data_IF_001167796804
#
_entry.id   IF_001167796804
#
_cell.length_a   1.000
_cell.length_b   1.000
_cell.length_c   1.000
_cell.angle_alpha   90.00
_cell.angle_beta   90.00
_cell.angle_gamma   90.00
#
_symmetry.space_group_name_H-M   'P 1'
#
loop_
_entity.id
_entity.type
_entity.pdbx_description
1 polymer ?
2 polymer ?
3 non-polymer ?
4 non-polymer ?
5 non-polymer ?
6 water ?
#
# COMPACT_ATOMS: atom_id res chain seq x y z
N UNK A 1 17.14 -5.00 -19.05
CA UNK A 1 15.94 -5.71 -18.50
C UNK A 1 15.20 -4.91 -17.46
N UNK A 2 13.89 -5.14 -17.32
CA UNK A 2 13.13 -4.63 -16.17
C UNK A 2 13.29 -5.46 -14.95
N UNK A 3 13.87 -4.84 -13.91
CA UNK A 3 14.20 -5.58 -12.67
C UNK A 3 13.03 -5.52 -11.74
N UNK A 4 12.42 -6.70 -11.58
CA UNK A 4 11.12 -6.88 -10.88
C UNK A 4 11.31 -8.08 -9.96
N UNK A 5 10.82 -7.94 -8.74
CA UNK A 5 10.91 -9.08 -7.79
C UNK A 5 10.22 -10.31 -8.33
N UNK A 6 10.81 -11.48 -8.19
CA UNK A 6 10.13 -12.73 -8.52
C UNK A 6 10.57 -13.27 -9.89
N UNK A 7 11.13 -12.43 -10.76
CA UNK A 7 11.47 -12.93 -12.11
C UNK A 7 12.69 -13.79 -12.11
N UNK A 8 12.79 -14.66 -13.11
CA UNK A 8 13.92 -15.53 -13.28
C UNK A 8 15.16 -14.74 -13.62
N UNK A 9 16.29 -15.23 -13.09
CA UNK A 9 17.59 -14.92 -13.64
C UNK A 9 18.43 -16.17 -13.63
N UNK A 10 19.46 -16.24 -14.50
CA UNK A 10 20.36 -17.36 -14.41
C UNK A 10 21.70 -16.91 -13.87
N UNK A 11 22.48 -17.88 -13.37
CA UNK A 11 23.77 -17.59 -12.78
C UNK A 11 24.78 -18.46 -13.55
N UNK A 12 25.74 -17.82 -14.21
CA UNK A 12 26.80 -18.54 -15.02
C UNK A 12 26.21 -19.41 -16.06
N UNK A 13 25.05 -19.03 -16.55
CA UNK A 13 24.37 -19.82 -17.59
C UNK A 13 24.11 -21.23 -17.10
N UNK A 14 23.98 -21.50 -15.79
CA UNK A 14 24.04 -22.90 -15.21
C UNK A 14 22.98 -23.22 -14.21
N UNK A 15 22.48 -22.25 -13.48
CA UNK A 15 21.39 -22.42 -12.51
C UNK A 15 20.42 -21.25 -12.60
N UNK A 16 19.21 -21.46 -12.05
CA UNK A 16 18.20 -20.41 -12.04
C UNK A 16 17.75 -20.10 -10.67
N UNK A 17 17.52 -18.80 -10.45
CA UNK A 17 17.02 -18.25 -9.22
C UNK A 17 16.00 -17.15 -9.55
N UNK A 18 15.51 -16.49 -8.52
CA UNK A 18 14.50 -15.42 -8.68
C UNK A 18 15.03 -14.12 -8.03
N UNK A 19 14.72 -13.01 -8.71
CA UNK A 19 15.08 -11.68 -8.19
C UNK A 19 14.37 -11.43 -6.84
N UNK A 20 15.02 -10.78 -5.87
CA UNK A 20 14.35 -10.40 -4.65
C UNK A 20 13.74 -9.03 -4.80
N UNK A 21 14.57 -7.99 -4.72
CA UNK A 21 14.05 -6.62 -4.84
C UNK A 21 15.08 -5.74 -5.52
N UNK A 22 14.59 -4.79 -6.30
CA UNK A 22 15.42 -3.69 -6.83
C UNK A 22 15.94 -2.84 -5.68
N UNK A 23 17.21 -2.52 -5.76
CA UNK A 23 17.88 -1.60 -4.74
C UNK A 23 18.83 -0.70 -5.45
N UNK A 24 19.28 0.33 -4.74
CA UNK A 24 20.38 1.18 -5.22
C UNK A 24 21.40 1.32 -4.13
N UNK A 25 22.56 1.68 -4.59
CA UNK A 25 23.52 2.25 -3.66
C UNK A 25 24.22 3.42 -4.38
N UNK A 26 23.82 4.63 -4.10
CA UNK A 26 24.31 5.81 -4.82
C UNK A 26 23.99 5.51 -6.27
N UNK A 27 25.02 5.64 -7.12
CA UNK A 27 24.78 5.54 -8.54
C UNK A 27 24.73 4.08 -9.00
N UNK A 28 25.01 3.11 -8.13
CA UNK A 28 25.03 1.68 -8.56
C UNK A 28 23.64 1.07 -8.40
N UNK A 29 23.17 0.47 -9.47
CA UNK A 29 21.91 -0.26 -9.46
C UNK A 29 22.13 -1.69 -9.00
N UNK A 30 21.10 -2.29 -8.37
CA UNK A 30 21.34 -3.67 -7.93
C UNK A 30 19.99 -4.36 -7.68
N UNK A 31 20.10 -5.67 -7.36
CA UNK A 31 18.95 -6.36 -6.74
C UNK A 31 19.49 -7.25 -5.66
N UNK A 32 18.71 -7.42 -4.62
CA UNK A 32 19.02 -8.39 -3.56
C UNK A 32 18.45 -9.74 -3.91
N UNK A 33 19.05 -10.80 -3.39
CA UNK A 33 18.64 -12.19 -3.71
C UNK A 33 19.26 -13.04 -2.57
N UNK A 34 19.18 -14.37 -2.72
CA UNK A 34 19.76 -15.28 -1.70
C UNK A 34 21.20 -15.54 -1.98
N UNK A 35 21.95 -15.84 -0.92
CA UNK A 35 23.41 -16.08 -0.99
C UNK A 35 23.75 -17.36 -1.70
N UNK A 36 22.95 -18.41 -1.55
CA UNK A 36 23.30 -19.66 -2.22
C UNK A 36 23.12 -19.55 -3.78
N UNK A 37 22.48 -18.48 -4.25
CA UNK A 37 22.28 -18.37 -5.71
C UNK A 37 23.59 -18.15 -6.45
N UNK A 38 24.60 -17.60 -5.82
CA UNK A 38 25.86 -17.31 -6.56
C UNK A 38 27.00 -16.92 -5.67
N UNK A 39 28.19 -17.04 -6.24
CA UNK A 39 29.43 -16.45 -5.57
C UNK A 39 29.84 -15.15 -6.16
N UNK A 40 30.66 -14.43 -5.44
CA UNK A 40 31.04 -13.12 -5.91
C UNK A 40 31.61 -13.24 -7.32
N UNK A 41 31.26 -12.27 -8.16
CA UNK A 41 31.63 -12.14 -9.58
C UNK A 41 30.94 -13.13 -10.49
N UNK A 42 30.03 -13.99 -10.00
CA UNK A 42 29.25 -14.84 -10.96
C UNK A 42 28.36 -13.91 -11.78
N UNK A 43 28.04 -14.33 -13.00
CA UNK A 43 27.32 -13.50 -13.97
C UNK A 43 25.84 -13.79 -13.95
N UNK A 44 25.03 -12.75 -13.79
CA UNK A 44 23.58 -12.90 -13.82
C UNK A 44 23.02 -12.49 -15.22
N UNK A 45 22.08 -13.26 -15.73
CA UNK A 45 21.40 -12.97 -16.99
C UNK A 45 19.90 -12.96 -16.78
N UNK A 46 19.24 -12.07 -17.53
CA UNK A 46 17.75 -12.07 -17.64
C UNK A 46 17.39 -11.96 -19.09
N UNK A 47 16.48 -12.82 -19.54
CA UNK A 47 16.08 -12.76 -20.97
C UNK A 47 17.27 -13.10 -21.88
N UNK A 48 18.27 -13.85 -21.34
CA UNK A 48 19.44 -14.22 -22.14
C UNK A 48 20.55 -13.18 -22.22
N UNK A 49 20.36 -12.03 -21.57
CA UNK A 49 21.32 -10.96 -21.64
C UNK A 49 21.96 -10.79 -20.27
N UNK A 50 23.26 -10.51 -20.27
CA UNK A 50 24.01 -10.20 -19.01
C UNK A 50 23.42 -8.92 -18.43
N UNK A 51 23.06 -9.00 -17.17
CA UNK A 51 22.54 -7.82 -16.45
C UNK A 51 23.49 -7.34 -15.38
N UNK A 52 24.38 -8.20 -14.89
CA UNK A 52 25.28 -7.75 -13.80
C UNK A 52 25.96 -8.96 -13.23
N UNK A 53 26.61 -8.76 -12.09
CA UNK A 53 27.40 -9.79 -11.45
C UNK A 53 27.17 -9.75 -9.94
N UNK A 54 27.36 -10.89 -9.28
CA UNK A 54 27.21 -10.89 -7.80
C UNK A 54 28.26 -10.02 -7.14
N UNK A 55 27.80 -9.08 -6.31
CA UNK A 55 28.71 -8.15 -5.62
C UNK A 55 29.24 -8.72 -4.31
N UNK A 56 28.32 -9.39 -3.56
CA UNK A 56 28.67 -9.90 -2.21
C UNK A 56 27.63 -10.90 -1.81
N UNK A 57 28.04 -11.81 -0.92
CA UNK A 57 27.10 -12.81 -0.46
C UNK A 57 27.56 -13.37 0.87
N UNK A 58 26.59 -13.87 1.67
CA UNK A 58 26.90 -14.67 2.86
C UNK A 58 26.05 -15.94 2.73
N UNK A 59 26.68 -17.11 2.77
CA UNK A 59 25.98 -18.41 2.82
C UNK A 59 26.99 -19.45 3.17
N UNK A 60 26.76 -20.38 4.08
CA UNK A 60 25.58 -20.45 4.98
C UNK A 60 25.73 -19.53 6.18
N UNK A 61 25.06 -19.84 7.29
CA UNK A 61 25.01 -18.90 8.48
C UNK A 61 23.90 -17.95 8.23
N UNK A 62 24.12 -17.02 7.32
CA UNK A 62 23.08 -16.28 6.66
C UNK A 62 22.80 -16.85 5.27
N UNK A 63 21.90 -16.20 4.54
CA UNK A 63 21.67 -16.65 3.12
C UNK A 63 21.19 -15.41 2.36
N UNK A 64 22.14 -14.58 1.96
CA UNK A 64 21.89 -13.28 1.34
C UNK A 64 22.97 -12.93 0.32
N UNK A 65 22.56 -12.07 -0.63
CA UNK A 65 23.47 -11.56 -1.66
C UNK A 65 22.90 -10.30 -2.23
N UNK A 66 23.74 -9.64 -2.98
CA UNK A 66 23.23 -8.68 -3.97
C UNK A 66 24.05 -8.74 -5.23
N UNK A 67 23.35 -8.40 -6.31
CA UNK A 67 23.88 -8.37 -7.71
C UNK A 67 23.96 -6.92 -8.09
N UNK A 68 25.17 -6.46 -8.44
CA UNK A 68 25.31 -5.12 -9.02
C UNK A 68 25.06 -5.16 -10.49
N UNK A 69 24.33 -4.17 -11.00
CA UNK A 69 23.75 -4.20 -12.38
C UNK A 69 24.44 -3.24 -13.32
N UNK A 70 24.38 -3.47 -14.58
CA UNK A 70 24.80 -2.43 -15.54
C UNK A 70 23.78 -1.28 -15.44
N UNK A 71 24.27 -0.09 -15.91
CA UNK A 71 23.47 1.13 -15.80
C UNK A 71 22.30 1.02 -16.76
N UNK A 72 22.34 0.15 -17.76
CA UNK A 72 21.23 0.02 -18.67
C UNK A 72 20.00 -0.68 -18.07
N UNK A 73 20.12 -1.34 -16.91
CA UNK A 73 18.97 -2.02 -16.31
C UNK A 73 17.93 -1.06 -15.81
N UNK A 74 16.67 -1.45 -15.84
CA UNK A 74 15.62 -0.56 -15.45
C UNK A 74 15.06 -1.05 -14.08
N UNK A 75 15.33 -0.34 -12.99
CA UNK A 75 14.88 -0.77 -11.65
C UNK A 75 13.41 -0.38 -11.44
N UNK A 76 12.61 -1.33 -11.05
CA UNK A 76 11.18 -1.05 -10.75
C UNK A 76 10.89 -1.42 -9.34
N UNK A 77 10.04 -0.60 -8.68
CA UNK A 77 9.61 -0.95 -7.32
C UNK A 77 8.44 -1.91 -7.29
N UNK A 78 8.67 -3.11 -7.79
CA UNK A 78 7.58 -4.04 -8.12
C UNK A 78 7.95 -5.47 -7.78
N UNK A 79 6.97 -6.28 -7.43
CA UNK A 79 7.09 -7.74 -7.30
C UNK A 79 6.05 -8.30 -8.26
N UNK A 80 6.53 -9.16 -9.14
CA UNK A 80 5.67 -9.82 -10.14
C UNK A 80 4.54 -10.58 -9.49
N UNK A 81 3.32 -10.38 -10.04
CA UNK A 81 2.15 -11.19 -9.67
C UNK A 81 1.33 -11.65 -10.88
N UNK A 82 1.76 -12.76 -11.41
CA UNK A 82 1.11 -13.26 -12.66
C UNK A 82 1.40 -12.20 -13.77
N UNK A 83 0.39 -11.82 -14.55
CA UNK A 83 0.50 -10.67 -15.52
C UNK A 83 0.36 -9.26 -14.85
N UNK A 84 0.31 -9.13 -13.50
CA UNK A 84 0.41 -7.82 -12.88
C UNK A 84 1.59 -7.74 -11.83
N UNK A 85 1.47 -6.87 -10.83
CA UNK A 85 2.55 -6.69 -9.85
C UNK A 85 2.00 -6.10 -8.58
N UNK A 86 2.78 -6.24 -7.53
CA UNK A 86 2.54 -5.53 -6.30
C UNK A 86 3.59 -4.40 -6.19
N UNK A 87 3.21 -3.19 -5.83
CA UNK A 87 4.23 -2.12 -5.67
C UNK A 87 4.87 -2.26 -4.33
N UNK A 88 6.19 -2.09 -4.32
CA UNK A 88 6.98 -2.14 -3.09
C UNK A 88 6.87 -0.75 -2.46
N UNK A 89 6.33 -0.72 -1.26
CA UNK A 89 6.05 0.53 -0.53
C UNK A 89 7.07 0.80 0.59
N UNK A 90 7.64 -0.28 1.14
CA UNK A 90 8.52 -0.13 2.32
C UNK A 90 8.97 -1.50 2.74
N UNK A 91 9.51 -1.57 3.95
CA UNK A 91 10.13 -2.84 4.46
C UNK A 91 9.69 -3.05 5.93
N UNK A 92 8.48 -2.70 6.30
CA UNK A 92 8.07 -2.92 7.69
C UNK A 92 7.79 -4.41 7.87
N UNK A 93 8.46 -5.01 8.87
CA UNK A 93 8.34 -6.45 9.07
C UNK A 93 6.97 -6.82 9.64
N UNK A 94 6.43 -7.89 9.08
CA UNK A 94 5.11 -8.42 9.48
C UNK A 94 5.24 -9.43 10.66
N UNK A 95 4.23 -9.53 11.48
CA UNK A 95 4.19 -10.42 12.65
C UNK A 95 3.82 -11.81 12.33
N UNK A 96 4.22 -12.77 13.21
CA UNK A 96 3.68 -14.14 13.10
C UNK A 96 2.16 -14.10 13.11
N UNK A 97 1.54 -14.83 12.17
CA UNK A 97 0.09 -14.80 12.02
C UNK A 97 -0.37 -13.96 10.86
N UNK A 98 0.46 -13.03 10.40
CA UNK A 98 0.07 -12.10 9.36
C UNK A 98 0.18 -12.75 7.99
N UNK A 99 -0.69 -12.34 7.06
CA UNK A 99 -0.64 -12.80 5.67
C UNK A 99 0.58 -12.32 4.94
N UNK A 100 1.13 -13.20 4.13
CA UNK A 100 2.31 -12.77 3.36
C UNK A 100 2.31 -13.55 2.08
N UNK A 101 2.94 -13.03 1.02
CA UNK A 101 2.98 -13.66 -0.26
C UNK A 101 4.44 -13.74 -0.68
N UNK A 102 4.72 -14.56 -1.62
CA UNK A 102 6.05 -14.69 -2.24
C UNK A 102 6.01 -14.90 -3.73
N UNK A 103 7.07 -14.54 -4.44
CA UNK A 103 7.06 -14.60 -5.81
C UNK A 103 8.33 -15.22 -6.35
N UNK A 104 8.30 -16.07 -7.38
CA UNK A 104 9.46 -16.75 -7.91
C UNK A 104 9.22 -17.46 -9.20
N UNK A 105 10.23 -17.84 -9.90
CA UNK A 105 10.05 -18.29 -11.27
C UNK A 105 9.51 -19.72 -11.40
N UNK A 106 9.50 -20.49 -10.32
CA UNK A 106 8.98 -21.89 -10.46
C UNK A 106 7.52 -21.89 -10.12
N UNK A 107 7.17 -21.42 -8.92
CA UNK A 107 5.76 -21.55 -8.46
C UNK A 107 4.94 -20.26 -8.70
N UNK A 108 5.55 -19.17 -9.19
CA UNK A 108 4.87 -17.96 -9.36
C UNK A 108 4.55 -17.32 -8.05
N UNK A 109 3.45 -16.62 -7.97
CA UNK A 109 3.03 -15.84 -6.81
C UNK A 109 2.14 -16.64 -5.89
N UNK A 110 2.54 -16.87 -4.67
CA UNK A 110 1.89 -17.74 -3.71
C UNK A 110 1.63 -17.02 -2.45
N UNK A 111 0.55 -17.26 -1.74
CA UNK A 111 0.27 -16.54 -0.51
C UNK A 111 -0.02 -17.55 0.58
N UNK A 112 0.22 -17.11 1.77
CA UNK A 112 -0.07 -17.89 2.94
C UNK A 112 0.09 -16.96 4.18
N UNK A 113 0.53 -17.51 5.28
CA UNK A 113 0.72 -16.70 6.53
C UNK A 113 2.09 -17.01 7.11
N UNK A 114 2.56 -16.08 7.94
CA UNK A 114 3.85 -16.24 8.68
C UNK A 114 3.57 -17.12 9.90
N UNK A 115 4.30 -18.20 10.02
CA UNK A 115 4.03 -19.23 11.04
C UNK A 115 5.19 -19.40 12.04
N UNK A 116 6.35 -18.84 11.83
CA UNK A 116 7.42 -18.81 12.89
C UNK A 116 8.46 -17.85 12.52
N UNK A 117 9.20 -17.38 13.51
CA UNK A 117 10.47 -16.64 13.30
C UNK A 117 11.63 -17.30 13.96
N UNK A 118 12.84 -16.94 13.53
CA UNK A 118 14.08 -17.45 14.12
C UNK A 118 14.30 -18.92 13.93
N UNK A 119 13.98 -19.40 12.74
CA UNK A 119 14.07 -20.83 12.43
C UNK A 119 15.47 -21.05 11.83
N UNK A 120 16.10 -22.15 12.22
CA UNK A 120 17.32 -22.61 11.54
C UNK A 120 17.01 -23.65 10.48
N UNK A 121 17.49 -23.49 9.28
CA UNK A 121 17.44 -24.54 8.26
C UNK A 121 18.72 -25.28 8.26
N UNK A 122 18.65 -26.59 8.43
CA UNK A 122 19.86 -27.42 8.42
C UNK A 122 20.10 -27.95 7.01
N UNK A 123 20.52 -27.09 6.13
CA UNK A 123 20.83 -27.50 4.76
C UNK A 123 22.05 -28.34 4.76
N UNK A 124 22.25 -29.17 3.73
CA UNK A 124 23.48 -29.98 3.64
C UNK A 124 24.65 -29.06 3.60
N UNK A 125 24.53 -27.89 2.95
CA UNK A 125 25.72 -26.99 2.87
C UNK A 125 26.09 -26.28 4.16
N UNK A 126 25.18 -26.25 5.11
CA UNK A 126 25.44 -25.55 6.40
C UNK A 126 24.15 -25.02 6.93
N UNK A 127 24.13 -24.83 8.25
CA UNK A 127 22.92 -24.26 8.86
C UNK A 127 22.79 -22.79 8.45
N UNK A 128 21.57 -22.37 8.24
CA UNK A 128 21.19 -20.97 8.00
C UNK A 128 20.20 -20.60 9.07
N UNK A 129 20.57 -19.57 9.84
CA UNK A 129 19.80 -19.20 11.06
C UNK A 129 19.00 -17.98 10.92
N UNK A 130 18.02 -17.77 11.83
CA UNK A 130 17.27 -16.54 11.88
C UNK A 130 16.19 -16.43 10.85
N UNK A 131 15.79 -17.49 10.16
CA UNK A 131 14.85 -17.38 9.03
C UNK A 131 13.41 -17.27 9.52
N UNK A 132 12.62 -16.57 8.71
CA UNK A 132 11.18 -16.51 8.99
C UNK A 132 10.48 -17.58 8.15
N UNK A 133 9.49 -18.24 8.81
CA UNK A 133 8.80 -19.33 8.10
C UNK A 133 7.42 -18.86 7.72
N UNK A 134 6.94 -19.20 6.54
CA UNK A 134 5.53 -19.10 6.13
C UNK A 134 5.05 -20.42 5.56
N UNK A 135 3.74 -20.50 5.31
CA UNK A 135 3.16 -21.73 4.77
C UNK A 135 2.78 -21.63 3.29
N UNK A 136 3.13 -20.52 2.64
CA UNK A 136 3.03 -20.45 1.17
C UNK A 136 3.94 -21.53 0.65
N UNK A 137 3.61 -22.20 -0.46
CA UNK A 137 4.53 -23.19 -1.02
C UNK A 137 5.52 -22.53 -1.91
N UNK A 138 6.47 -23.36 -2.27
CA UNK A 138 7.62 -22.90 -3.04
C UNK A 138 8.31 -24.10 -3.65
N UNK A 139 9.23 -23.88 -4.59
CA UNK A 139 9.99 -25.02 -5.06
C UNK A 139 11.29 -24.55 -5.60
N UNK A 140 12.13 -25.48 -5.97
CA UNK A 140 13.44 -25.17 -6.47
C UNK A 140 13.33 -24.24 -7.66
N UNK A 141 14.11 -23.15 -7.60
CA UNK A 141 14.14 -22.07 -8.61
C UNK A 141 13.54 -20.82 -8.01
N UNK A 142 12.73 -20.97 -6.99
CA UNK A 142 12.09 -19.83 -6.30
C UNK A 142 13.06 -19.01 -5.42
N UNK A 143 14.27 -19.65 -5.12
CA UNK A 143 15.17 -19.02 -4.16
C UNK A 143 15.63 -17.68 -4.67
N UNK A 144 15.76 -16.74 -3.65
CA UNK A 144 16.12 -15.37 -3.96
C UNK A 144 14.88 -14.54 -4.11
N UNK A 145 13.72 -15.13 -4.42
CA UNK A 145 12.53 -14.31 -4.73
C UNK A 145 11.91 -13.60 -3.57
N UNK A 146 11.15 -12.58 -3.94
CA UNK A 146 10.51 -11.67 -2.97
C UNK A 146 9.55 -12.36 -2.05
N UNK A 147 9.52 -11.97 -0.79
CA UNK A 147 8.40 -12.15 0.11
C UNK A 147 7.91 -10.79 0.42
N UNK A 148 6.60 -10.57 0.33
CA UNK A 148 6.05 -9.19 0.45
C UNK A 148 4.58 -9.34 0.81
N UNK A 149 4.13 -8.43 1.65
CA UNK A 149 2.69 -8.41 1.95
C UNK A 149 1.93 -7.81 0.81
N UNK A 150 0.61 -8.07 0.79
CA UNK A 150 -0.28 -7.57 -0.25
C UNK A 150 -0.30 -6.02 -0.21
N UNK A 151 -0.04 -5.43 0.99
CA UNK A 151 0.08 -3.98 1.16
C UNK A 151 1.43 -3.39 0.70
N UNK A 152 2.31 -4.24 0.17
CA UNK A 152 3.58 -3.81 -0.43
C UNK A 152 4.72 -3.64 0.59
N UNK A 153 4.63 -4.28 1.78
CA UNK A 153 5.82 -4.22 2.67
C UNK A 153 6.70 -5.40 2.43
N UNK A 154 7.91 -5.12 1.90
CA UNK A 154 8.87 -6.14 1.54
C UNK A 154 9.43 -6.82 2.80
N UNK A 155 9.39 -8.13 2.85
CA UNK A 155 9.76 -8.92 4.01
C UNK A 155 11.13 -9.55 3.91
N UNK A 156 11.52 -10.06 2.75
CA UNK A 156 12.74 -10.88 2.68
C UNK A 156 12.81 -11.58 1.41
N UNK A 157 13.76 -12.47 1.33
CA UNK A 157 14.04 -13.25 0.07
C UNK A 157 14.02 -14.71 0.38
N UNK A 158 13.47 -15.50 -0.59
CA UNK A 158 13.30 -16.92 -0.36
C UNK A 158 14.65 -17.61 -0.15
N UNK A 159 14.74 -18.45 0.88
CA UNK A 159 15.94 -19.28 1.15
C UNK A 159 15.72 -20.74 0.76
N UNK A 160 14.67 -21.37 1.30
CA UNK A 160 14.49 -22.81 1.03
C UNK A 160 13.52 -23.34 2.05
N UNK A 161 13.60 -24.65 2.28
CA UNK A 161 12.67 -25.28 3.19
C UNK A 161 12.42 -26.71 2.77
N UNK A 162 11.24 -27.23 3.11
CA UNK A 162 11.09 -28.74 3.02
C UNK A 162 10.60 -29.15 1.63
N UNK A 163 11.47 -28.92 0.64
CA UNK A 163 11.19 -29.42 -0.72
C UNK A 163 11.07 -30.95 -0.65
N UNK A 164 10.07 -31.41 -1.37
CA UNK A 164 9.83 -32.88 -1.47
C UNK A 164 10.63 -33.52 -2.65
N UNK A 165 10.37 -34.76 -2.92
CA UNK A 165 11.11 -35.42 -3.99
C UNK A 165 10.81 -34.84 -5.36
N UNK A 166 9.59 -34.26 -5.52
CA UNK A 166 9.36 -33.51 -6.77
C UNK A 166 9.95 -32.08 -6.90
N UNK A 167 10.73 -31.64 -5.91
CA UNK A 167 11.31 -30.33 -6.04
C UNK A 167 10.52 -29.17 -5.46
N UNK A 168 9.35 -29.42 -4.92
CA UNK A 168 8.54 -28.37 -4.30
C UNK A 168 7.92 -28.81 -3.01
N UNK A 169 7.15 -27.93 -2.30
CA UNK A 169 6.34 -28.38 -1.17
C UNK A 169 4.90 -27.93 -1.44
N UNK A 170 4.58 -27.79 -2.77
CA UNK A 170 3.22 -27.48 -3.07
C UNK A 170 2.35 -28.71 -2.97
N UNK A 171 2.91 -29.96 -2.98
CA UNK A 171 2.06 -31.20 -3.02
C UNK A 171 1.77 -31.77 -1.62
N UNK A 172 2.13 -30.99 -0.57
CA UNK A 172 1.76 -31.32 0.81
C UNK A 172 0.84 -30.21 1.40
N UNK A 173 0.12 -30.48 2.52
CA UNK A 173 -0.83 -29.44 3.16
C UNK A 173 -0.01 -28.22 3.77
N UNK A 174 -0.70 -27.08 3.89
CA UNK A 174 -0.01 -25.84 4.31
C UNK A 174 0.45 -26.11 5.69
N UNK A 175 -0.19 -26.91 6.52
CA UNK A 175 0.25 -27.11 7.91
C UNK A 175 1.57 -27.84 7.97
N UNK A 176 2.00 -28.47 6.89
CA UNK A 176 3.31 -29.18 6.87
C UNK A 176 4.39 -28.45 6.13
N UNK A 177 4.05 -27.27 5.63
CA UNK A 177 5.05 -26.58 4.80
C UNK A 177 5.97 -25.71 5.63
N UNK A 178 7.24 -25.83 5.36
CA UNK A 178 8.22 -24.92 5.98
C UNK A 178 8.88 -24.20 4.83
N UNK A 179 8.42 -22.98 4.58
CA UNK A 179 8.97 -22.18 3.45
C UNK A 179 9.63 -20.98 4.13
N UNK A 180 10.93 -20.93 3.99
CA UNK A 180 11.80 -20.04 4.86
C UNK A 180 12.38 -18.88 4.07
N UNK A 181 12.32 -17.70 4.64
CA UNK A 181 12.93 -16.49 4.02
C UNK A 181 13.96 -15.81 4.92
N UNK A 182 14.95 -15.23 4.25
CA UNK A 182 15.96 -14.37 4.89
C UNK A 182 15.38 -12.97 5.00
N UNK A 183 15.33 -12.42 6.21
CA UNK A 183 14.78 -11.09 6.42
C UNK A 183 15.48 -10.04 5.61
N UNK A 184 14.75 -9.07 5.08
CA UNK A 184 15.31 -8.05 4.17
C UNK A 184 16.15 -7.01 4.89
N UNK A 185 15.69 -6.47 6.03
CA UNK A 185 16.41 -5.33 6.55
C UNK A 185 17.88 -5.62 6.85
N UNK A 186 18.24 -6.81 7.41
CA UNK A 186 19.66 -7.04 7.66
C UNK A 186 20.47 -7.09 6.38
N UNK A 187 19.89 -7.47 5.26
CA UNK A 187 20.60 -7.45 3.95
C UNK A 187 20.90 -6.05 3.51
N UNK A 188 19.88 -5.19 3.57
CA UNK A 188 20.07 -3.76 3.23
C UNK A 188 21.05 -3.12 4.17
N UNK A 189 21.07 -3.50 5.42
CA UNK A 189 22.00 -2.85 6.35
C UNK A 189 23.40 -3.35 6.15
N UNK A 190 23.66 -4.63 5.92
CA UNK A 190 25.06 -5.08 5.76
C UNK A 190 25.71 -4.44 4.51
N UNK A 191 24.89 -4.28 3.46
CA UNK A 191 25.44 -3.85 2.19
C UNK A 191 25.22 -2.39 1.88
N UNK A 192 24.53 -1.68 2.76
CA UNK A 192 24.31 -0.23 2.53
C UNK A 192 23.44 0.05 1.32
N UNK A 193 22.38 -0.71 1.21
CA UNK A 193 21.51 -0.59 0.02
C UNK A 193 20.22 0.05 0.38
N UNK A 194 19.67 0.81 -0.55
CA UNK A 194 18.34 1.42 -0.43
C UNK A 194 17.31 0.68 -1.24
N UNK A 195 16.21 0.32 -0.62
CA UNK A 195 15.14 -0.35 -1.32
C UNK A 195 14.43 0.60 -2.28
N UNK A 196 14.26 0.21 -3.53
CA UNK A 196 13.51 1.07 -4.51
C UNK A 196 11.99 0.96 -4.22
N UNK A 197 11.36 2.06 -3.89
CA UNK A 197 9.92 2.04 -3.52
C UNK A 197 9.17 2.89 -4.48
N UNK A 198 7.84 2.73 -4.51
CA UNK A 198 6.90 3.57 -5.31
C UNK A 198 5.76 3.92 -4.34
C UNK B 1 14.69 -31.10 4.83
N UNK B 2 15.49 -30.09 5.09
CA UNK B 2 15.41 -28.78 4.47
C UNK B 2 16.47 -28.71 3.40
N UNK B 3 16.15 -27.97 2.32
CA UNK B 3 17.13 -27.83 1.23
C UNK B 3 16.96 -26.41 0.69
N UNK B 4 18.00 -25.80 0.14
CA UNK B 4 17.84 -24.46 -0.46
C UNK B 4 16.97 -24.60 -1.68
N UNK B 5 16.22 -23.52 -2.04
CA UNK B 5 15.54 -23.44 -3.34
C UNK B 5 16.19 -22.33 -4.12
N UNK C 1 -9.12 4.18 18.27
CA UNK C 1 -10.08 5.28 18.16
C UNK C 1 -11.41 4.90 17.59
N UNK C 2 -12.37 5.74 17.93
CA UNK C 2 -13.73 5.69 17.25
C UNK C 2 -13.62 6.40 15.94
N UNK C 3 -13.99 5.68 14.89
CA UNK C 3 -13.89 6.23 13.54
C UNK C 3 -15.23 6.78 13.16
N UNK C 4 -15.34 8.10 13.09
CA UNK C 4 -16.64 8.86 12.97
C UNK C 4 -16.36 9.90 11.84
N UNK C 5 -17.31 10.09 10.95
CA UNK C 5 -17.16 11.07 9.87
C UNK C 5 -17.01 12.44 10.42
N UNK C 6 -16.09 13.23 9.81
CA UNK C 6 -15.95 14.63 10.20
C UNK C 6 -14.87 14.95 11.19
N UNK C 7 -14.40 13.95 11.91
CA UNK C 7 -13.35 14.20 12.93
C UNK C 7 -12.00 14.42 12.27
N UNK C 8 -11.12 15.13 13.00
CA UNK C 8 -9.73 15.38 12.55
C UNK C 8 -8.90 14.10 12.52
N UNK C 9 -8.03 14.02 11.50
CA UNK C 9 -6.90 13.13 11.61
C UNK C 9 -5.74 13.83 10.95
N UNK C 10 -4.52 13.38 11.30
CA UNK C 10 -3.29 13.94 10.71
C UNK C 10 -2.66 12.95 9.77
N UNK C 11 -1.85 13.45 8.82
CA UNK C 11 -1.20 12.56 7.85
C UNK C 11 0.29 12.87 7.78
N UNK C 12 1.06 11.86 8.19
CA UNK C 12 2.55 11.86 8.20
C UNK C 12 2.94 12.93 9.09
N UNK C 13 2.21 13.11 10.18
CA UNK C 13 2.47 14.10 11.27
C UNK C 13 2.56 15.58 10.80
N UNK C 14 1.82 15.92 9.75
CA UNK C 14 1.91 17.24 9.10
C UNK C 14 0.45 17.68 8.72
N UNK C 15 -0.04 17.31 7.59
CA UNK C 15 -1.31 17.87 7.19
C UNK C 15 -2.48 17.37 8.12
N UNK C 16 -3.56 18.15 8.21
CA UNK C 16 -4.84 17.71 8.85
C UNK C 16 -5.91 17.63 7.82
N UNK C 17 -6.73 16.61 7.96
CA UNK C 17 -7.93 16.45 7.11
C UNK C 17 -9.01 15.89 8.03
N UNK C 18 -10.16 15.57 7.42
CA UNK C 18 -11.32 15.08 8.11
C UNK C 18 -11.71 13.69 7.61
N UNK C 19 -12.13 12.82 8.52
CA UNK C 19 -12.62 11.51 8.11
C UNK C 19 -13.89 11.61 7.29
N UNK C 20 -13.98 10.75 6.26
CA UNK C 20 -15.17 10.72 5.45
C UNK C 20 -16.21 9.77 6.05
N UNK C 21 -16.03 8.46 5.83
CA UNK C 21 -16.97 7.46 6.39
C UNK C 21 -16.26 6.18 6.71
N UNK C 22 -16.72 5.53 7.77
CA UNK C 22 -16.31 4.17 8.10
C UNK C 22 -16.70 3.22 7.01
N UNK C 23 -15.80 2.32 6.59
CA UNK C 23 -16.08 1.29 5.57
C UNK C 23 -15.36 0.02 5.98
N UNK C 24 -15.75 -1.10 5.32
CA UNK C 24 -14.97 -2.34 5.43
C UNK C 24 -14.59 -2.83 4.03
N UNK C 25 -13.50 -3.59 4.02
CA UNK C 25 -13.12 -4.36 2.80
C UNK C 25 -12.84 -5.75 3.28
N UNK C 26 -13.90 -6.53 3.24
CA UNK C 26 -13.92 -7.81 3.95
C UNK C 26 -13.63 -7.67 5.42
N UNK C 27 -12.63 -8.41 5.89
CA UNK C 27 -12.17 -8.30 7.27
C UNK C 27 -11.42 -6.98 7.61
N UNK C 28 -11.07 -6.20 6.61
CA UNK C 28 -10.23 -5.04 6.83
C UNK C 28 -11.11 -3.81 7.15
N UNK C 29 -10.79 -3.14 8.24
CA UNK C 29 -11.47 -1.90 8.60
C UNK C 29 -10.86 -0.73 7.85
N UNK C 30 -11.66 0.28 7.55
CA UNK C 30 -11.11 1.43 6.79
C UNK C 30 -11.95 2.69 6.99
N UNK C 31 -11.47 3.83 6.50
CA UNK C 31 -12.36 4.95 6.22
C UNK C 31 -12.00 5.55 4.93
N UNK C 32 -12.99 6.08 4.25
CA UNK C 32 -12.78 6.85 3.00
C UNK C 32 -12.55 8.31 3.29
N UNK C 33 -11.79 8.97 2.41
CA UNK C 33 -11.42 10.36 2.59
C UNK C 33 -11.05 10.89 1.21
N UNK C 34 -10.53 12.11 1.16
CA UNK C 34 -10.12 12.71 -0.14
C UNK C 34 -8.71 12.23 -0.46
N UNK C 35 -8.46 12.12 -1.78
CA UNK C 35 -7.13 11.69 -2.31
C UNK C 35 -6.03 12.68 -2.03
N UNK C 36 -6.29 13.99 -2.05
CA UNK C 36 -5.21 14.95 -1.81
C UNK C 36 -4.69 14.86 -0.35
N UNK C 37 -5.49 14.26 0.53
CA UNK C 37 -5.09 14.12 1.95
C UNK C 37 -3.82 13.32 2.18
N UNK C 38 -3.55 12.34 1.32
CA UNK C 38 -2.33 11.57 1.54
C UNK C 38 -2.00 10.70 0.35
N UNK C 39 -0.69 10.36 0.27
CA UNK C 39 -0.19 9.36 -0.73
C UNK C 39 -0.22 7.94 -0.14
N UNK C 40 -0.18 6.87 -0.98
CA UNK C 40 -0.21 5.47 -0.49
C UNK C 40 0.90 5.26 0.48
N UNK C 41 0.60 4.56 1.56
CA UNK C 41 1.52 4.29 2.61
C UNK C 41 1.68 5.44 3.62
N UNK C 42 1.08 6.63 3.42
CA UNK C 42 1.17 7.68 4.44
C UNK C 42 0.39 7.27 5.72
N UNK C 43 0.85 7.78 6.85
CA UNK C 43 0.40 7.25 8.17
C UNK C 43 -0.62 8.20 8.73
N UNK C 44 -1.82 7.65 9.04
CA UNK C 44 -2.93 8.39 9.61
C UNK C 44 -2.91 8.32 11.14
N UNK C 45 -3.12 9.44 11.83
CA UNK C 45 -3.24 9.42 13.29
C UNK C 45 -4.45 10.19 13.75
N UNK C 46 -5.04 9.68 14.83
CA UNK C 46 -6.13 10.32 15.53
C UNK C 46 -5.84 10.34 17.03
N UNK C 47 -6.06 11.49 17.63
CA UNK C 47 -5.75 11.71 19.09
C UNK C 47 -4.32 11.38 19.41
N UNK C 48 -3.41 11.65 18.49
CA UNK C 48 -2.01 11.31 18.75
C UNK C 48 -1.59 9.87 18.51
N UNK C 49 -2.49 8.97 18.12
CA UNK C 49 -2.08 7.57 17.88
C UNK C 49 -2.20 7.15 16.44
N UNK C 50 -1.32 6.29 15.94
CA UNK C 50 -1.45 5.69 14.60
C UNK C 50 -2.74 4.86 14.54
N UNK C 51 -3.56 5.15 13.57
CA UNK C 51 -4.76 4.37 13.38
C UNK C 51 -4.66 3.55 12.08
N UNK C 52 -3.83 3.93 11.11
CA UNK C 52 -3.78 3.12 9.88
C UNK C 52 -2.90 3.85 8.89
N UNK C 53 -3.02 3.44 7.64
CA UNK C 53 -2.15 4.02 6.64
C UNK C 53 -3.00 4.08 5.35
N UNK C 54 -2.67 5.03 4.48
CA UNK C 54 -3.37 5.15 3.22
C UNK C 54 -3.17 3.91 2.37
N UNK C 55 -4.23 3.30 1.93
CA UNK C 55 -4.16 2.06 1.18
C UNK C 55 -4.14 2.32 -0.34
N UNK C 56 -4.87 3.32 -0.78
CA UNK C 56 -5.02 3.64 -2.19
C UNK C 56 -5.51 5.05 -2.25
N UNK C 57 -5.21 5.71 -3.34
CA UNK C 57 -5.70 7.07 -3.63
C UNK C 57 -5.66 7.40 -5.09
N UNK C 58 -6.54 8.31 -5.49
CA UNK C 58 -6.42 8.94 -6.85
C UNK C 58 -6.50 10.43 -6.58
N UNK C 59 -5.55 11.18 -7.10
CA UNK C 59 -5.56 12.65 -7.13
C UNK C 59 -4.41 13.10 -8.00
N UNK C 60 -4.61 14.09 -8.87
CA UNK C 60 -5.87 14.68 -9.27
C UNK C 60 -6.65 13.81 -10.26
N UNK C 61 -7.48 14.44 -11.08
CA UNK C 61 -8.38 13.65 -11.95
C UNK C 61 -9.62 13.28 -11.12
N UNK C 62 -9.42 12.32 -10.22
CA UNK C 62 -10.40 12.13 -9.15
C UNK C 62 -9.82 12.74 -7.89
N UNK C 63 -10.50 12.59 -6.75
CA UNK C 63 -10.01 13.05 -5.45
C UNK C 63 -10.52 12.14 -4.36
N UNK C 64 -9.97 10.95 -4.30
CA UNK C 64 -10.46 9.89 -3.40
C UNK C 64 -9.35 9.13 -2.75
N UNK C 65 -9.63 8.53 -1.63
CA UNK C 65 -8.67 7.62 -0.97
C UNK C 65 -9.36 6.83 0.06
N UNK C 66 -8.77 5.70 0.44
CA UNK C 66 -9.18 5.06 1.72
C UNK C 66 -7.94 4.73 2.53
N UNK C 67 -8.15 4.69 3.85
CA UNK C 67 -7.14 4.46 4.84
C UNK C 67 -7.48 3.09 5.49
N UNK C 68 -6.58 2.14 5.40
CA UNK C 68 -6.72 0.84 5.97
C UNK C 68 -6.34 0.93 7.43
N UNK C 69 -7.18 0.41 8.33
CA UNK C 69 -7.05 0.64 9.77
C UNK C 69 -6.61 -0.60 10.51
N UNK C 70 -5.95 -0.37 11.62
CA UNK C 70 -5.62 -1.54 12.47
C UNK C 70 -6.89 -2.13 13.11
N UNK C 71 -6.79 -3.38 13.58
CA UNK C 71 -7.96 -4.08 14.14
C UNK C 71 -8.50 -3.41 15.39
N UNK C 72 -7.66 -2.68 16.09
CA UNK C 72 -8.13 -2.04 17.30
C UNK C 72 -9.05 -0.87 17.06
N UNK C 73 -9.19 -0.37 15.80
CA UNK C 73 -10.08 0.76 15.59
C UNK C 73 -11.54 0.33 15.62
N UNK C 74 -12.37 1.25 16.04
CA UNK C 74 -13.78 0.99 16.14
C UNK C 74 -14.55 1.73 15.05
N UNK C 75 -15.10 1.00 14.12
CA UNK C 75 -15.89 1.60 13.04
C UNK C 75 -17.29 1.92 13.47
N UNK C 76 -17.72 3.11 13.16
CA UNK C 76 -19.11 3.56 13.56
C UNK C 76 -19.82 4.13 12.38
N UNK C 77 -21.13 3.84 12.24
CA UNK C 77 -21.90 4.40 11.14
C UNK C 77 -22.41 5.83 11.57
N UNK C 78 -21.49 6.75 11.80
CA UNK C 78 -21.79 7.98 12.46
C UNK C 78 -20.97 9.12 11.88
N UNK C 79 -21.52 10.31 11.88
CA UNK C 79 -20.89 11.58 11.47
C UNK C 79 -21.06 12.58 12.56
N UNK C 80 -19.98 13.28 12.93
CA UNK C 80 -20.11 14.27 13.97
C UNK C 80 -20.92 15.45 13.61
N UNK C 81 -21.72 15.91 14.55
CA UNK C 81 -22.56 17.15 14.42
C UNK C 81 -22.56 17.88 15.74
N UNK C 82 -21.52 18.71 15.95
CA UNK C 82 -21.38 19.50 17.19
C UNK C 82 -21.17 18.55 18.36
N UNK C 83 -22.05 18.60 19.36
CA UNK C 83 -21.96 17.78 20.54
C UNK C 83 -22.69 16.43 20.30
N UNK C 84 -23.26 16.23 19.12
CA UNK C 84 -24.02 15.04 18.83
C UNK C 84 -23.47 14.41 17.51
N UNK C 85 -24.32 13.61 16.87
CA UNK C 85 -23.90 12.80 15.73
C UNK C 85 -25.09 12.57 14.81
N UNK C 86 -24.87 12.27 13.59
CA UNK C 86 -25.85 11.88 12.57
C UNK C 86 -25.54 10.38 12.27
N UNK C 87 -26.53 9.49 12.25
CA UNK C 87 -26.37 8.09 11.84
C UNK C 87 -26.39 7.96 10.33
N UNK C 88 -25.43 7.19 9.83
CA UNK C 88 -25.35 6.84 8.37
C UNK C 88 -26.32 5.71 8.09
N UNK C 89 -27.32 5.95 7.24
CA UNK C 89 -28.36 4.96 7.03
C UNK C 89 -28.33 4.46 5.61
N UNK C 90 -27.46 4.96 4.76
CA UNK C 90 -27.42 4.48 3.35
C UNK C 90 -26.60 5.43 2.61
N UNK C 91 -26.56 5.21 1.27
CA UNK C 91 -25.73 6.02 0.33
C UNK C 91 -26.59 6.39 -0.87
N UNK C 92 -27.87 6.67 -0.74
CA UNK C 92 -28.65 7.09 -1.90
C UNK C 92 -28.30 8.51 -2.21
N UNK C 93 -27.91 8.70 -3.47
CA UNK C 93 -27.52 10.02 -3.92
C UNK C 93 -28.63 11.02 -4.05
N UNK C 94 -28.44 12.19 -3.47
CA UNK C 94 -29.46 13.22 -3.49
C UNK C 94 -29.36 14.02 -4.80
N UNK C 95 -30.51 14.57 -5.19
CA UNK C 95 -30.64 15.40 -6.39
C UNK C 95 -30.22 16.82 -6.23
N UNK C 96 -29.90 17.44 -7.40
CA UNK C 96 -29.73 18.89 -7.35
C UNK C 96 -31.04 19.56 -6.77
N UNK C 97 -30.82 20.49 -5.86
CA UNK C 97 -31.96 21.11 -5.17
C UNK C 97 -32.15 20.55 -3.80
N UNK C 98 -31.66 19.38 -3.46
CA UNK C 98 -31.94 18.75 -2.15
C UNK C 98 -31.03 19.36 -1.10
N UNK C 99 -31.50 19.30 0.14
CA UNK C 99 -30.72 19.72 1.27
C UNK C 99 -29.58 18.77 1.57
N UNK C 100 -28.42 19.24 2.02
CA UNK C 100 -27.34 18.32 2.34
C UNK C 100 -26.51 19.04 3.37
N UNK C 101 -25.79 18.30 4.18
CA UNK C 101 -24.86 18.82 5.18
C UNK C 101 -23.51 18.24 5.00
N UNK C 102 -22.54 18.87 5.69
CA UNK C 102 -21.18 18.39 5.69
C UNK C 102 -20.53 18.61 7.04
N UNK C 103 -19.49 17.80 7.32
CA UNK C 103 -18.87 17.74 8.64
C UNK C 103 -17.37 17.75 8.48
N UNK C 104 -16.64 18.56 9.25
CA UNK C 104 -15.19 18.51 9.15
C UNK C 104 -14.61 19.32 10.27
N UNK C 105 -13.28 19.18 10.40
CA UNK C 105 -12.60 19.69 11.65
C UNK C 105 -12.37 21.22 11.66
N UNK C 106 -12.57 21.91 10.57
CA UNK C 106 -12.39 23.37 10.53
C UNK C 106 -13.67 24.17 10.74
N UNK C 107 -14.69 23.87 9.99
CA UNK C 107 -15.96 24.64 10.11
C UNK C 107 -17.07 23.84 10.79
N UNK C 108 -16.79 22.63 11.23
CA UNK C 108 -17.81 21.82 11.87
C UNK C 108 -18.88 21.42 10.92
N UNK C 109 -20.10 21.35 11.40
CA UNK C 109 -21.21 20.84 10.66
C UNK C 109 -21.99 21.95 10.03
N UNK C 110 -22.08 21.97 8.73
CA UNK C 110 -22.69 23.05 7.95
C UNK C 110 -23.69 22.51 6.98
N UNK C 111 -24.78 23.23 6.73
CA UNK C 111 -25.83 22.69 5.82
C UNK C 111 -26.09 23.67 4.76
N UNK C 112 -26.59 23.14 3.69
CA UNK C 112 -26.99 23.97 2.58
C UNK C 112 -27.77 23.11 1.59
N UNK C 113 -27.60 23.36 0.29
CA UNK C 113 -28.27 22.55 -0.80
C UNK C 113 -27.31 22.22 -1.85
N UNK C 114 -27.66 21.14 -2.56
CA UNK C 114 -26.90 20.70 -3.76
C UNK C 114 -27.21 21.64 -4.90
N UNK C 115 -26.19 22.28 -5.51
CA UNK C 115 -26.41 23.29 -6.54
C UNK C 115 -25.88 22.86 -7.92
N UNK C 116 -25.03 21.85 -8.03
CA UNK C 116 -24.61 21.37 -9.38
C UNK C 116 -24.02 20.00 -9.25
N UNK C 117 -23.99 19.26 -10.36
CA UNK C 117 -23.21 18.02 -10.44
C UNK C 117 -22.25 18.11 -11.60
N UNK C 118 -21.23 17.24 -11.55
CA UNK C 118 -20.29 17.10 -12.71
C UNK C 118 -19.44 18.36 -12.90
N UNK C 119 -19.00 18.97 -11.81
CA UNK C 119 -18.13 20.17 -11.82
C UNK C 119 -16.67 19.76 -11.82
N UNK C 120 -15.90 20.42 -12.71
CA UNK C 120 -14.45 20.26 -12.70
C UNK C 120 -13.82 21.44 -11.94
N UNK C 121 -12.97 21.15 -10.98
CA UNK C 121 -12.18 22.17 -10.24
C UNK C 121 -10.78 22.19 -10.81
N UNK C 122 -10.34 23.36 -11.23
CA UNK C 122 -9.01 23.51 -11.79
C UNK C 122 -8.03 23.84 -10.66
N UNK C 123 -7.70 22.91 -9.75
CA UNK C 123 -6.78 23.13 -8.65
C UNK C 123 -5.35 23.31 -9.22
N UNK C 124 -4.52 23.96 -8.40
CA UNK C 124 -3.10 24.23 -8.83
C UNK C 124 -2.41 22.91 -9.07
N UNK C 125 -2.78 21.85 -8.34
CA UNK C 125 -2.17 20.55 -8.52
C UNK C 125 -2.67 19.79 -9.76
N UNK C 126 -3.72 20.27 -10.42
CA UNK C 126 -4.26 19.62 -11.59
C UNK C 126 -5.79 19.48 -11.40
N UNK C 127 -6.52 19.38 -12.49
CA UNK C 127 -8.00 19.35 -12.46
C UNK C 127 -8.52 18.10 -11.83
N UNK C 128 -9.64 18.31 -11.08
CA UNK C 128 -10.39 17.21 -10.54
C UNK C 128 -11.77 17.33 -11.10
N UNK C 129 -12.23 16.24 -11.76
CA UNK C 129 -13.52 16.28 -12.45
C UNK C 129 -14.62 15.52 -11.72
N UNK C 130 -15.86 15.76 -12.14
CA UNK C 130 -16.93 14.93 -11.63
C UNK C 130 -17.54 15.35 -10.30
N UNK C 131 -17.12 16.49 -9.73
CA UNK C 131 -17.47 16.86 -8.34
C UNK C 131 -18.91 17.36 -8.25
N UNK C 132 -19.52 17.13 -7.10
CA UNK C 132 -20.85 17.73 -6.83
C UNK C 132 -20.64 19.00 -6.03
N UNK C 133 -21.40 20.03 -6.34
CA UNK C 133 -21.31 21.33 -5.65
C UNK C 133 -22.51 21.56 -4.75
N UNK C 134 -22.22 22.05 -3.56
CA UNK C 134 -23.27 22.54 -2.67
C UNK C 134 -22.91 23.94 -2.20
N UNK C 135 -23.83 24.57 -1.48
CA UNK C 135 -23.59 25.90 -0.99
C UNK C 135 -23.43 25.94 0.51
N UNK C 136 -23.30 24.79 1.18
CA UNK C 136 -22.80 24.77 2.56
C UNK C 136 -21.45 25.35 2.63
N UNK C 137 -21.09 26.13 3.57
CA UNK C 137 -19.71 26.60 3.64
C UNK C 137 -18.69 25.56 4.13
N UNK C 138 -17.39 25.87 3.94
CA UNK C 138 -16.34 24.91 4.26
C UNK C 138 -15.06 25.74 4.34
N UNK C 139 -14.03 25.09 4.85
CA UNK C 139 -12.67 25.71 4.83
C UNK C 139 -11.56 24.72 4.91
N UNK C 140 -10.36 25.26 4.78
CA UNK C 140 -9.15 24.44 4.82
C UNK C 140 -9.15 23.58 6.08
N UNK C 141 -9.01 22.27 5.90
CA UNK C 141 -8.95 21.22 6.93
C UNK C 141 -10.21 20.41 6.92
N UNK C 142 -11.26 20.91 6.27
CA UNK C 142 -12.53 20.14 6.15
C UNK C 142 -12.39 19.05 5.10
N UNK C 143 -11.30 19.04 4.19
CA UNK C 143 -11.22 18.03 3.11
C UNK C 143 -11.18 16.65 3.68
N UNK C 144 -11.87 15.78 2.92
CA UNK C 144 -12.04 14.36 3.26
C UNK C 144 -13.31 14.17 4.06
N UNK C 145 -13.88 15.27 4.63
CA UNK C 145 -14.99 15.07 5.57
C UNK C 145 -16.32 14.72 4.91
N UNK C 146 -17.20 14.15 5.70
CA UNK C 146 -18.49 13.67 5.22
C UNK C 146 -19.40 14.75 4.65
N UNK C 147 -20.05 14.43 3.58
CA UNK C 147 -21.31 15.07 3.10
C UNK C 147 -22.41 14.06 3.24
N UNK C 148 -23.46 14.44 3.93
CA UNK C 148 -24.57 13.55 4.26
C UNK C 148 -25.82 14.33 4.36
N UNK C 149 -26.92 13.69 4.00
CA UNK C 149 -28.20 14.41 4.23
C UNK C 149 -28.68 14.25 5.70
N UNK C 150 -29.59 15.11 6.13
CA UNK C 150 -30.07 15.08 7.49
C UNK C 150 -30.73 13.74 7.78
N UNK C 151 -31.34 13.12 6.75
CA UNK C 151 -31.94 11.79 6.94
C UNK C 151 -30.91 10.61 6.97
N UNK C 152 -29.61 10.89 6.78
CA UNK C 152 -28.58 9.93 6.97
C UNK C 152 -28.06 9.29 5.69
N UNK C 153 -28.32 9.87 4.52
CA UNK C 153 -27.77 9.28 3.26
C UNK C 153 -26.41 9.93 2.99
N UNK C 154 -25.40 9.09 3.00
CA UNK C 154 -24.04 9.51 2.76
C UNK C 154 -23.84 9.89 1.29
N UNK C 155 -23.34 11.08 1.02
CA UNK C 155 -23.18 11.58 -0.34
C UNK C 155 -21.79 11.54 -0.89
N UNK C 156 -20.78 11.85 -0.06
CA UNK C 156 -19.40 11.95 -0.63
C UNK C 156 -18.48 12.58 0.39
N UNK C 157 -17.27 12.91 -0.10
CA UNK C 157 -16.24 13.42 0.79
C UNK C 157 -15.77 14.77 0.30
N UNK C 158 -15.51 15.72 1.19
CA UNK C 158 -15.13 17.11 0.82
C UNK C 158 -13.82 17.08 -0.02
N UNK C 159 -13.85 17.78 -1.14
CA UNK C 159 -12.63 17.97 -1.97
C UNK C 159 -12.11 19.36 -1.82
N UNK C 160 -12.86 20.38 -2.07
CA UNK C 160 -12.33 21.76 -2.04
C UNK C 160 -13.33 22.72 -2.62
N UNK C 161 -12.85 23.85 -3.16
CA UNK C 161 -13.76 24.89 -3.66
C UNK C 161 -13.16 26.23 -3.51
N UNK C 162 -13.99 27.24 -3.39
CA UNK C 162 -13.51 28.64 -3.45
C UNK C 162 -13.21 29.27 -2.13
N UNK C 163 -12.15 28.77 -1.51
CA UNK C 163 -11.77 29.30 -0.20
C UNK C 163 -11.33 30.76 -0.40
N UNK C 164 -11.72 31.62 0.53
CA UNK C 164 -11.36 33.07 0.54
C UNK C 164 -10.16 33.30 1.45
N UNK C 165 -9.74 34.53 1.55
CA UNK C 165 -8.48 34.77 2.25
C UNK C 165 -8.53 34.38 3.76
N UNK C 166 -9.72 34.29 4.40
CA UNK C 166 -9.85 33.78 5.76
C UNK C 166 -9.77 32.24 5.89
N UNK C 167 -9.53 31.54 4.75
CA UNK C 167 -9.43 30.07 4.73
C UNK C 167 -10.73 29.35 4.59
N UNK C 168 -11.81 30.04 4.37
CA UNK C 168 -13.12 29.36 4.21
C UNK C 168 -13.99 30.09 3.21
N UNK C 169 -15.20 29.62 2.92
CA UNK C 169 -16.13 30.44 2.16
C UNK C 169 -17.38 30.75 2.93
N UNK C 170 -17.24 30.77 4.28
CA UNK C 170 -18.36 31.11 5.13
C UNK C 170 -18.73 32.58 5.06
N UNK C 171 -17.81 33.43 4.65
CA UNK C 171 -17.99 34.88 4.68
C UNK C 171 -18.50 35.47 3.39
N UNK C 172 -18.88 34.63 2.41
CA UNK C 172 -19.56 35.11 1.19
C UNK C 172 -20.97 34.51 1.15
N UNK C 173 -21.90 35.11 0.42
CA UNK C 173 -23.24 34.61 0.37
C UNK C 173 -23.24 33.20 -0.21
N UNK C 174 -24.30 32.47 0.17
CA UNK C 174 -24.48 31.13 -0.31
C UNK C 174 -24.48 31.02 -1.83
N UNK C 175 -25.01 32.05 -2.50
CA UNK C 175 -25.15 32.02 -3.96
C UNK C 175 -23.79 32.12 -4.65
N UNK C 176 -22.72 32.42 -3.89
CA UNK C 176 -21.37 32.54 -4.42
C UNK C 176 -20.49 31.37 -3.94
N UNK C 177 -20.98 30.46 -3.11
CA UNK C 177 -20.15 29.42 -2.58
C UNK C 177 -20.03 28.23 -3.47
N UNK C 178 -18.84 27.83 -3.76
CA UNK C 178 -18.64 26.58 -4.51
C UNK C 178 -17.94 25.65 -3.57
N UNK C 179 -18.65 24.73 -2.95
CA UNK C 179 -18.10 23.76 -2.03
C UNK C 179 -18.28 22.42 -2.65
N UNK C 180 -17.20 21.75 -3.00
CA UNK C 180 -17.20 20.58 -3.91
C UNK C 180 -16.88 19.30 -3.22
N UNK C 181 -17.62 18.24 -3.48
CA UNK C 181 -17.28 16.93 -2.91
C UNK C 181 -17.21 15.84 -4.00
N UNK C 182 -16.39 14.87 -3.65
CA UNK C 182 -16.23 13.65 -4.47
C UNK C 182 -17.35 12.68 -4.14
N UNK C 183 -18.10 12.23 -5.13
CA UNK C 183 -19.20 11.34 -4.84
C UNK C 183 -18.71 10.03 -4.20
N UNK C 184 -19.53 9.51 -3.30
CA UNK C 184 -19.13 8.33 -2.53
C UNK C 184 -19.12 7.03 -3.30
N UNK C 185 -20.21 6.77 -4.05
CA UNK C 185 -20.38 5.40 -4.65
C UNK C 185 -19.17 5.04 -5.51
N UNK C 186 -18.66 5.92 -6.34
CA UNK C 186 -17.46 5.49 -7.14
C UNK C 186 -16.26 5.11 -6.29
N UNK C 187 -16.11 5.71 -5.13
CA UNK C 187 -14.99 5.34 -4.32
C UNK C 187 -15.24 3.93 -3.75
N UNK C 188 -16.44 3.63 -3.29
CA UNK C 188 -16.76 2.30 -2.75
C UNK C 188 -16.61 1.30 -3.86
N UNK C 189 -17.04 1.63 -5.09
CA UNK C 189 -16.94 0.65 -6.22
C UNK C 189 -15.51 0.42 -6.59
N UNK C 190 -14.69 1.46 -6.69
CA UNK C 190 -13.29 1.29 -7.15
C UNK C 190 -12.52 0.40 -6.20
N UNK C 191 -12.76 0.58 -4.90
CA UNK C 191 -11.89 -0.12 -3.95
C UNK C 191 -12.55 -1.33 -3.29
N UNK C 192 -13.76 -1.68 -3.72
CA UNK C 192 -14.47 -2.85 -3.17
C UNK C 192 -14.85 -2.69 -1.72
N UNK C 193 -15.27 -1.48 -1.36
CA UNK C 193 -15.52 -1.13 0.06
C UNK C 193 -17.01 -1.15 0.30
N UNK C 194 -17.36 -1.50 1.54
CA UNK C 194 -18.76 -1.48 1.95
C UNK C 194 -18.96 -0.39 3.02
N UNK C 195 -19.95 0.47 2.83
CA UNK C 195 -20.24 1.49 3.82
C UNK C 195 -20.73 0.90 5.12
N UNK C 196 -20.25 1.34 6.26
CA UNK C 196 -20.82 0.89 7.59
C UNK C 196 -22.10 1.71 7.83
N UNK C 197 -23.22 0.99 8.01
CA UNK C 197 -24.56 1.63 8.11
C UNK C 197 -25.29 1.18 9.32
N UNK C 198 -26.11 2.06 9.86
CA UNK C 198 -26.92 1.80 11.07
C UNK C 198 -28.31 1.38 10.65
C UNK D 1 -10.41 29.06 -6.88
N UNK D 2 -10.31 27.86 -7.37
CA UNK D 2 -10.56 26.69 -6.56
C UNK D 2 -9.31 26.18 -5.95
N UNK D 3 -9.40 25.61 -4.76
CA UNK D 3 -8.26 25.02 -4.08
C UNK D 3 -8.77 23.80 -3.28
N UNK D 4 -7.96 22.74 -3.14
CA UNK D 4 -8.33 21.66 -2.28
C UNK D 4 -8.44 22.17 -0.84
N UNK D 5 -9.33 21.53 -0.05
CA UNK D 5 -9.41 21.81 1.40
C UNK D 5 -9.00 20.50 2.09
X LIG E 1 28.49 -5.52 -12.76
X LIG E 1 28.71 -4.64 -11.59
X LIG E 1 27.87 -4.79 -13.91
X LIG E 1 27.60 -3.55 -13.30
X LIG F 1 3.27 -24.10 8.37
X LIG F 1 4.26 -23.08 7.98
X LIG F 1 3.84 -24.80 9.54
X LIG F 1 3.57 -23.89 10.62
X LIG G 1 2.32 -20.14 15.01
X LIG G 1 2.58 -21.02 13.90
X LIG G 1 1.43 -20.89 16.00
X LIG G 1 2.38 -21.78 16.68
X LIG H 1 27.64 3.40 3.95
X LIG H 1 28.22 4.68 4.61
X LIG H 1 26.59 3.83 3.09
X LIG H 1 28.73 2.72 3.35
X LIG H 1 27.13 2.54 4.95
X LIG I 1 -4.08 -28.01 6.48
X LIG I 1 -5.01 -27.31 7.30
X LIG I 1 -2.95 -27.16 6.16
X LIG I 1 -3.71 -29.35 6.98
X LIG I 1 -4.64 -28.19 5.20
X LIG J 1 29.47 -16.78 -17.79
X LIG J 1 29.89 -18.08 -17.27
X LIG J 1 29.63 -16.75 -19.22
X LIG J 1 30.22 -15.71 -17.15
X LIG J 1 28.08 -16.63 -17.53
X LIG K 1 23.77 -9.92 10.33
X LIG K 1 24.06 -9.40 11.59
X LIG K 1 22.41 -9.80 10.01
X LIG K 1 24.14 -11.28 10.43
X LIG K 1 24.40 -9.13 9.37
X LIG L 1 25.27 -13.49 -24.51
X LIG L 1 25.35 -14.98 -24.84
X LIG L 1 24.29 -12.89 -23.97
X LIG L 1 26.54 -15.14 -25.41
X LIG L 1 25.40 -15.77 -23.76
X LIG L 1 24.38 -15.37 -25.69
X LIG M 1 15.46 3.47 -16.31
X LIG M 1 15.16 4.46 -15.31
X LIG M 1 14.87 4.02 -17.25
X LIG M 1 15.91 5.47 -15.69
X LIG M 1 13.90 4.54 -15.56
X LIG M 1 15.24 4.14 -14.02
X LIG N 1 32.52 -2.17 0.56
X LIG N 1 31.71 -1.20 -0.28
X LIG N 1 31.61 -2.84 1.09
X LIG N 1 32.33 -0.03 -0.17
X LIG N 1 31.67 -1.63 -1.58
X LIG N 1 30.34 -0.95 -0.07
X LIG O 1 -11.58 26.86 -11.09
X LIG O 1 -10.52 27.53 -10.41
X LIG O 1 -11.71 27.06 -12.66
X LIG O 1 -10.88 27.96 -13.39
X LIG O 1 -9.73 26.96 -10.40
X LIG O 1 -10.85 27.68 -14.33
X LIG P 1 -17.29 8.86 -11.83
X LIG P 1 -17.02 9.84 -10.77
X LIG P 1 -16.67 7.50 -11.64
X LIG P 1 -15.28 7.76 -11.33
X LIG P 1 -17.59 10.62 -10.89
X LIG P 1 -14.72 7.11 -11.77
X LIG Q 1 -23.37 28.88 0.48
X LIG Q 1 -23.04 30.29 0.59
X LIG Q 1 -23.27 28.53 -0.93
X LIG Q 1 -22.39 28.09 1.25
X LIG Q 1 -24.71 28.63 1.03
X LIG R 1 -0.46 15.44 -4.20
X LIG R 1 0.77 15.20 -3.48
X LIG R 1 -0.45 14.51 -5.29
X LIG R 1 -0.62 16.83 -4.65
X LIG R 1 -1.58 15.18 -3.30
X LIG S 1 7.86 12.11 10.41
X LIG S 1 8.24 13.27 9.51
X LIG S 1 6.48 11.66 9.94
X LIG S 1 8.91 10.97 10.28
X LIG S 1 7.61 12.48 11.78
X LIG T 1 -25.86 9.81 -10.74
X LIG T 1 -25.69 11.32 -10.96
X LIG T 1 -24.96 9.03 -11.10
X LIG T 1 -24.58 11.72 -10.27
X LIG T 1 -25.44 11.41 -12.26
X LIG T 1 -26.84 12.04 -10.74
#
# INVERSE_FOLDING_TARGET
ANIVGGIEYSINNASLCSVGFSVTRGATKGFVTAGHCGTVNATARIGGAVVGTFAARVFPGNDRAWVSLTSAQTLLPRVANGSSFVTVRGSTEAAVGAAVCRSGRTTGYQCGTITAKNVTANYAEGAVRGLTQGNACMGRGDSGGSWITSAGQAQGVMSGGNVQSNGNNCGIPASQRSSLFERLQPILSQYGLSLVTG
XAAPX
ANIVGGIEYSINNASLCSVGFSVTRGATKGFVTAGHCGTVNATARIGGAVVGTFAARVFPGNDRAWVSLTSAQTLLPRVANGSSFVTVRGSTEAAVGAAVCRSGRTTGYQCGTITAKNVTANYAEGAVRGLTQGNACMGRGDSGGSWITSAGQAQGVMSGGNVQSNGNNCGIPASQRSSLFERLQPILSQYGLSLVTG
XAAPX
EDO C1 O1 C2 O2
EDO C1 O1 C2 O2
EDO C1 O1 C2 O2
SO4 S O1 O2 O3 O4
SO4 S O1 O2 O3 O4
SO4 S O1 O2 O3 O4
SO4 S O1 O2 O3 O4
TFA C1 C2 O F1 F2 F3
TFA C1 C2 O F1 F2 F3
TFA C1 C2 O F1 F2 F3
EDO C1 O1 C2 O2 HO1 HO2
EDO C1 O1 C2 O2 HO1 HO2
SO4 S O1 O2 O3 O4
SO4 S O1 O2 O3 O4
SO4 S O1 O2 O3 O4
TFA C1 C2 O F1 F2 F3
#
